data_IF_389330632283
#
_entry.id   IF_389330632283
#
_cell.length_a   1.000
_cell.length_b   1.000
_cell.length_c   1.000
_cell.angle_alpha   90.00
_cell.angle_beta   90.00
_cell.angle_gamma   90.00
#
_symmetry.space_group_name_H-M   'P 1'
#
loop_
_entity.id
_entity.type
_entity.pdbx_description
1 polymer ?
#
# COMPACT_ATOMS: atom_id res chain seq x y z
N UNK A 1 38.50 -24.98 -22.18
CA UNK A 1 38.71 -23.66 -21.05
C UNK A 1 36.57 -23.55 -21.11
N UNK A 2 36.15 -24.45 -20.07
CA UNK A 2 34.70 -24.42 -20.03
C UNK A 2 34.66 -23.74 -18.96
N UNK A 3 33.56 -22.38 -19.25
CA UNK A 3 33.01 -21.60 -17.84
C UNK A 3 31.83 -22.65 -17.41
N UNK A 4 31.26 -22.67 -16.33
CA UNK A 4 30.22 -23.51 -15.79
C UNK A 4 29.04 -22.14 -15.73
N UNK A 5 27.53 -22.78 -16.21
CA UNK A 5 26.57 -22.44 -15.75
C UNK A 5 26.02 -21.24 -15.00
N UNK A 6 25.22 -20.27 -15.68
CA UNK A 6 24.25 -19.53 -14.84
C UNK A 6 23.73 -20.41 -13.11
N UNK A 7 23.93 -18.97 -11.94
CA UNK A 7 23.33 -19.44 -10.90
C UNK A 7 22.17 -18.81 -11.04
N UNK A 8 20.94 -19.63 -10.96
CA UNK A 8 19.40 -19.03 -11.06
C UNK A 8 19.71 -18.53 -9.42
N UNK A 9 18.99 -16.98 -9.46
CA UNK A 9 18.43 -16.71 -8.24
C UNK A 9 17.65 -17.70 -7.41
N UNK A 10 18.21 -18.12 -6.17
CA UNK A 10 17.57 -19.13 -5.71
C UNK A 10 16.15 -18.58 -5.47
N UNK A 11 14.96 -19.00 -5.50
CA UNK A 11 13.53 -19.66 -5.43
C UNK A 11 13.72 -19.19 -4.06
N UNK A 12 13.20 -17.86 -3.22
CA UNK A 12 13.51 -18.35 -1.41
C UNK A 12 12.31 -18.97 -1.27
N UNK A 13 12.57 -20.26 -0.80
CA UNK A 13 11.21 -20.71 -0.50
C UNK A 13 10.32 -19.71 0.22
N UNK A 14 9.18 -19.81 0.27
CA UNK A 14 8.18 -18.49 1.38
C UNK A 14 8.17 -19.02 2.40
N UNK A 15 9.04 -18.48 3.22
CA UNK A 15 9.04 -18.20 4.81
C UNK A 15 7.72 -17.52 4.85
N UNK A 16 6.89 -17.80 6.09
CA UNK A 16 5.86 -17.12 6.63
C UNK A 16 7.00 -15.90 7.38
N UNK A 17 6.50 -14.81 7.05
CA UNK A 17 7.04 -13.97 8.02
C UNK A 17 6.32 -13.63 9.24
N UNK A 18 7.17 -13.37 10.36
CA UNK A 18 6.32 -13.64 11.87
C UNK A 18 6.20 -12.44 12.34
N UNK A 19 4.73 -11.79 12.61
CA UNK A 19 4.54 -10.56 13.51
C UNK A 19 4.27 -10.59 14.58
N UNK A 20 5.49 -10.14 14.89
CA UNK A 20 5.30 -10.06 16.90
C UNK A 20 4.71 -8.89 17.58
N UNK A 21 3.69 -8.65 18.21
CA UNK A 21 2.68 -7.76 18.53
C UNK A 21 2.87 -7.75 19.82
N UNK A 22 2.89 -6.85 20.64
CA UNK A 22 2.58 -6.40 22.35
C UNK A 22 1.20 -5.84 22.32
N UNK A 23 0.72 -6.38 23.26
CA UNK A 23 -0.52 -6.16 23.60
C UNK A 23 -0.66 -6.27 25.28
N UNK A 24 -1.71 -5.37 25.95
CA UNK A 24 -2.46 -5.44 27.65
C UNK A 24 -2.97 -6.86 27.30
N UNK A 25 -2.82 -7.15 28.67
CA UNK A 25 -3.98 -8.29 29.41
C UNK A 25 -5.55 -8.20 28.60
N UNK A 26 -6.02 -7.16 28.78
CA UNK A 26 -7.30 -6.59 28.65
C UNK A 26 -7.38 -6.28 26.69
N UNK A 27 -6.33 -5.74 26.07
CA UNK A 27 -6.59 -6.05 24.89
C UNK A 27 -6.62 -7.13 23.90
N UNK A 28 -5.91 -8.00 24.94
CA UNK A 28 -5.61 -9.37 24.33
C UNK A 28 -7.18 -10.45 24.80
N UNK A 29 -8.10 -9.78 25.71
CA UNK A 29 -8.87 -10.66 26.37
C UNK A 29 -10.01 -10.36 25.20
N UNK A 30 -9.94 -8.92 25.04
CA UNK A 30 -11.22 -8.07 23.98
C UNK A 30 -10.73 -9.09 22.49
N UNK A 31 -9.49 -9.11 22.19
CA UNK A 31 -9.37 -9.67 20.85
C UNK A 31 -10.00 -11.18 20.28
N UNK A 32 -9.50 -11.78 21.63
CA UNK A 32 -9.80 -13.15 21.85
C UNK A 32 -11.60 -13.71 22.13
N UNK A 33 -12.01 -12.74 22.67
CA UNK A 33 -13.61 -12.56 22.89
C UNK A 33 -14.08 -11.58 21.19
N UNK A 34 -13.88 -11.43 20.56
CA UNK A 34 -14.39 -11.12 19.12
C UNK A 34 -13.97 -12.12 17.98
N UNK A 35 -12.41 -12.86 18.38
CA UNK A 35 -12.00 -13.87 17.63
C UNK A 35 -13.27 -15.09 17.78
N UNK A 36 -13.74 -15.06 18.88
CA UNK A 36 -14.20 -16.63 18.98
C UNK A 36 -15.55 -16.53 19.04
N UNK A 37 -16.39 -15.40 18.51
CA UNK A 37 -17.79 -14.95 18.56
C UNK A 37 -18.12 -14.84 16.24
N UNK A 38 -16.32 -14.88 16.10
CA UNK A 38 -16.34 -15.55 14.56
C UNK A 38 -16.21 -17.20 14.43
N UNK A 39 -15.57 -17.51 15.00
CA UNK A 39 -15.50 -18.94 15.46
C UNK A 39 -13.96 -19.28 14.59
N UNK A 40 -13.37 -18.17 14.66
CA UNK A 40 -11.91 -17.99 14.39
C UNK A 40 -10.78 -18.40 15.48
N UNK A 41 -9.83 -18.09 15.44
CA UNK A 41 -8.49 -18.12 16.34
C UNK A 41 -7.82 -16.80 16.56
N UNK A 42 -7.26 -16.47 17.57
CA UNK A 42 -7.16 -15.05 17.92
C UNK A 42 -6.13 -14.56 16.52
N UNK A 43 -5.66 -15.41 16.08
CA UNK A 43 -4.15 -14.95 15.24
C UNK A 43 -4.43 -14.91 13.78
N UNK A 44 -5.67 -15.38 13.41
CA UNK A 44 -6.33 -15.51 12.02
C UNK A 44 -7.21 -14.25 11.98
N UNK A 45 -7.82 -13.79 13.16
CA UNK A 45 -9.02 -12.91 13.50
C UNK A 45 -7.76 -11.80 13.33
N UNK A 46 -6.70 -11.32 13.71
CA UNK A 46 -5.96 -10.77 13.85
C UNK A 46 -5.39 -9.95 12.53
N UNK A 47 -4.92 -11.56 11.53
CA UNK A 47 -4.47 -11.59 10.37
C UNK A 47 -5.57 -10.63 9.58
N UNK A 48 -6.69 -11.42 9.38
CA UNK A 48 -7.99 -10.91 8.31
C UNK A 48 -8.40 -9.27 9.38
N UNK A 49 -7.66 -9.01 10.40
CA UNK A 49 -8.97 -7.58 10.61
C UNK A 49 -7.63 -6.54 10.35
N UNK A 50 -6.14 -6.86 10.63
CA UNK A 50 -4.92 -6.25 9.38
C UNK A 50 -5.08 -6.03 8.57
N UNK A 51 -5.27 -7.34 7.52
CA UNK A 51 -4.96 -7.25 6.54
C UNK A 51 -6.57 -5.95 5.88
N UNK A 52 -7.23 -6.40 6.49
CA UNK A 52 -8.83 -4.99 5.40
C UNK A 52 -8.16 -3.63 6.05
N UNK A 53 -7.63 -3.65 7.18
CA UNK A 53 -7.52 -1.90 7.58
C UNK A 53 -6.20 -1.53 6.72
N UNK A 54 -5.39 -2.29 6.22
CA UNK A 54 -3.98 -1.94 5.68
C UNK A 54 -4.67 -1.84 4.11
N UNK A 55 -5.36 -2.71 3.15
CA UNK A 55 -6.33 -2.63 1.96
C UNK A 55 -7.26 -1.02 2.22
N UNK A 56 -7.82 -0.80 3.15
CA UNK A 56 -8.36 0.26 3.41
C UNK A 56 -7.41 1.43 3.12
N UNK A 57 -6.59 1.62 4.35
CA UNK A 57 -5.43 2.61 4.07
C UNK A 57 -4.47 2.70 2.88
N UNK A 58 -4.60 1.16 2.10
CA UNK A 58 -3.75 1.66 0.80
C UNK A 58 -4.64 2.30 -0.34
N UNK A 59 -5.84 1.57 -0.24
CA UNK A 59 -7.01 2.13 -1.14
C UNK A 59 -7.24 3.86 -0.87
N UNK A 60 -7.50 4.18 0.22
CA UNK A 60 -7.91 5.45 0.63
C UNK A 60 -6.60 6.43 0.41
N UNK A 61 -5.26 5.99 -0.39
CA UNK A 61 -4.30 7.08 -0.90
C UNK A 61 -5.14 7.52 -2.52
N UNK A 62 -5.74 6.45 -2.76
CA UNK A 62 -6.39 6.72 -4.39
C UNK A 62 -7.74 7.60 -4.31
N UNK A 63 -8.38 7.33 -3.34
CA UNK A 63 -10.07 8.23 -4.15
C UNK A 63 -9.93 9.72 -2.94
N UNK A 64 -10.02 10.85 -3.82
CA UNK A 64 -9.92 11.64 -3.57
C UNK A 64 -11.54 12.07 -3.25
N UNK A 65 -11.61 12.57 -2.12
CA UNK A 65 -13.47 13.01 -1.57
C UNK A 65 -13.57 14.42 -2.04
N UNK A 66 -13.85 15.00 -3.18
CA UNK A 66 -14.26 16.04 -3.36
C UNK A 66 -15.56 16.85 -3.02
N UNK A 67 -15.80 17.65 -2.84
CA UNK A 67 -17.50 18.38 -2.95
C UNK A 67 -17.94 18.99 -3.81
N UNK A 68 -18.86 19.28 -4.25
CA UNK A 68 -19.70 19.56 -5.11
C UNK A 68 -18.63 20.81 -6.34
N UNK A 69 -17.70 21.74 -5.02
CA UNK A 69 -17.48 23.01 -5.52
C UNK A 69 -15.72 22.60 -6.13
N UNK A 70 -15.43 21.63 -5.21
CA UNK A 70 -13.69 21.25 -5.37
C UNK A 70 -14.56 20.67 -6.90
N UNK A 71 -15.26 19.70 -6.92
CA UNK A 71 -15.07 18.76 -8.30
C UNK A 71 -15.69 19.80 -9.69
N UNK A 72 -16.65 20.86 -9.17
CA UNK A 72 -16.70 21.31 -10.90
C UNK A 72 -14.86 22.44 -10.98
N UNK A 73 -14.12 22.59 -9.75
CA UNK A 73 -12.99 23.86 -10.07
C UNK A 73 -12.00 22.71 -10.46
N UNK A 74 -12.15 20.98 -10.29
CA UNK A 74 -11.29 20.68 -10.71
C UNK A 74 -11.25 20.01 -12.54
N UNK A 75 -12.86 19.57 -12.85
CA UNK A 75 -13.43 19.62 -14.07
C UNK A 75 -12.43 20.95 -14.86
N UNK A 76 -12.82 22.29 -14.02
CA UNK A 76 -12.65 23.43 -14.74
C UNK A 76 -10.90 23.40 -15.41
N UNK A 77 -10.09 22.42 -14.32
CA UNK A 77 -9.16 23.00 -14.56
C UNK A 77 -8.28 21.52 -15.57
N UNK A 78 -9.31 20.24 -15.59
CA UNK A 78 -8.98 19.52 -17.13
C UNK A 78 -9.07 20.02 -18.37
N UNK A 79 -10.10 20.74 -18.15
CA UNK A 79 -10.91 21.31 -19.54
C UNK A 79 -9.92 22.54 -19.79
N UNK A 80 -9.42 23.26 -19.25
CA UNK A 80 -8.28 24.34 -19.65
C UNK A 80 -6.93 24.07 -19.29
N UNK A 81 -6.10 23.23 -19.83
CA UNK A 81 -5.05 22.78 -19.18
C UNK A 81 -3.67 23.96 -19.06
N UNK A 82 -3.38 24.57 -17.70
CA UNK A 82 -2.40 25.89 -17.99
C UNK A 82 -1.40 25.51 -19.09
N UNK A 83 -0.79 26.38 -19.75
CA UNK A 83 0.48 26.42 -20.53
C UNK A 83 1.66 26.17 -19.57
N UNK A 84 2.65 25.28 -19.78
CA UNK A 84 3.63 24.66 -19.25
C UNK A 84 4.74 25.72 -18.60
N UNK A 85 4.65 25.69 -17.00
CA UNK A 85 5.36 26.80 -17.13
C UNK A 85 6.95 26.52 -16.98
N UNK A 86 7.51 27.28 -17.23
CA UNK A 86 9.14 27.02 -17.51
C UNK A 86 10.03 26.14 -16.39
N UNK A 87 9.47 25.99 -15.33
CA UNK A 87 9.89 24.88 -14.35
C UNK A 87 9.00 23.63 -14.99
N UNK A 88 7.94 23.50 -15.19
CA UNK A 88 7.74 21.96 -15.49
C UNK A 88 8.70 21.31 -16.82
N UNK A 89 8.78 22.51 -17.51
CA UNK A 89 9.43 22.08 -18.88
C UNK A 89 10.58 21.56 -18.57
N UNK A 90 11.10 22.23 -17.89
CA UNK A 90 12.87 21.68 -17.21
C UNK A 90 12.74 20.29 -16.39
N UNK A 91 12.05 20.13 -16.00
CA UNK A 91 10.87 19.44 -15.35
C UNK A 91 11.15 18.08 -16.01
N UNK A 92 10.26 17.98 -17.26
CA UNK A 92 9.89 17.14 -18.14
C UNK A 92 11.62 16.85 -18.82
N UNK A 93 12.01 17.80 -19.26
CA UNK A 93 13.43 17.62 -20.07
C UNK A 93 14.57 16.89 -18.91
N UNK A 94 14.38 16.46 -17.67
CA UNK A 94 15.28 15.85 -16.97
C UNK A 94 15.16 14.42 -17.27
N UNK A 95 16.07 13.48 -17.38
CA UNK A 95 16.05 12.04 -17.17
C UNK A 95 15.49 11.23 -15.54
N UNK A 96 15.04 10.59 -15.84
CA UNK A 96 14.49 10.01 -14.63
C UNK A 96 15.19 9.41 -14.09
N UNK A 97 15.63 9.39 -12.19
CA UNK A 97 16.81 8.85 -11.67
C UNK A 97 16.79 7.33 -11.89
N UNK A 98 15.31 6.69 -12.07
CA UNK A 98 14.81 5.19 -12.45
C UNK A 98 15.39 4.50 -14.01
N UNK A 99 16.00 5.01 -14.68
CA UNK A 99 16.68 4.95 -16.24
C UNK A 99 18.19 4.80 -16.34
N UNK A 100 18.70 4.94 -14.96
CA UNK A 100 20.07 4.21 -14.53
C UNK A 100 20.24 3.06 -14.07
#
# INVERSE_FOLDING_TARGET
MTLPAAQNGTASTRKDDVIQIRASAGMKAMLSRAASLRGQKLSEFMLDSARREAEEAILDQRVFFLDAEQHQQFLSLLDAPPEPSPALERLMRRTPAWDR
#
